data_IF_459947842200
#
_entry.id   IF_459947842200
#
_cell.length_a   1.000
_cell.length_b   1.000
_cell.length_c   1.000
_cell.angle_alpha   90.00
_cell.angle_beta   90.00
_cell.angle_gamma   90.00
#
_symmetry.space_group_name_H-M   'P 1'
#
loop_
_entity.id
_entity.type
_entity.pdbx_description
1 polymer ?
#
# COMPACT_ATOMS: atom_id res chain seq x y z
N UNK A 1 9.15 -8.98 14.80
CA UNK A 1 9.47 -10.34 14.22
C UNK A 1 7.95 -10.29 13.55
N UNK A 2 8.33 -10.35 12.14
CA UNK A 2 7.06 -10.67 11.42
C UNK A 2 7.13 -12.28 11.52
N UNK A 3 5.72 -12.53 11.40
CA UNK A 3 5.29 -14.42 11.00
C UNK A 3 5.73 -14.43 9.68
N UNK A 4 5.64 -15.91 9.20
CA UNK A 4 6.27 -16.08 7.82
C UNK A 4 4.82 -15.74 6.81
N UNK A 5 3.56 -16.02 7.23
CA UNK A 5 2.77 -15.46 6.43
C UNK A 5 2.87 -13.77 6.42
N UNK A 6 2.69 -13.46 6.95
CA UNK A 6 3.12 -11.73 6.96
C UNK A 6 4.60 -11.47 5.94
N UNK A 7 5.52 -11.96 5.96
CA UNK A 7 6.84 -11.78 5.43
C UNK A 7 5.94 -12.04 3.63
N UNK A 8 5.28 -13.59 3.55
CA UNK A 8 5.03 -13.91 1.74
C UNK A 8 3.53 -12.86 1.89
N UNK A 9 3.34 -12.48 2.71
CA UNK A 9 2.22 -11.00 1.79
C UNK A 9 2.78 -10.45 1.41
N UNK A 10 3.77 -9.73 2.45
CA UNK A 10 4.54 -8.14 1.95
C UNK A 10 5.30 -8.55 0.51
N UNK A 11 6.26 -9.45 0.38
CA UNK A 11 6.79 -9.95 -0.68
C UNK A 11 5.80 -9.93 -1.59
N UNK A 12 3.94 -10.29 -1.45
CA UNK A 12 3.57 -10.12 -2.71
C UNK A 12 3.07 -9.00 -3.04
N UNK A 13 3.09 -7.90 -1.77
CA UNK A 13 2.20 -6.72 -2.28
C UNK A 13 3.37 -5.77 -2.77
N UNK A 14 4.75 -6.22 -2.30
CA UNK A 14 6.14 -5.26 -2.53
C UNK A 14 6.63 -5.79 -4.43
N UNK A 15 5.84 -7.01 -4.83
CA UNK A 15 5.86 -7.74 -6.18
C UNK A 15 6.38 -6.49 -7.23
N UNK A 16 7.30 -6.61 -8.29
CA UNK A 16 7.63 -5.66 -9.03
C UNK A 16 7.33 -4.21 -9.20
N UNK A 17 7.25 -3.56 -8.11
CA UNK A 17 7.33 -2.06 -7.68
C UNK A 17 8.63 -1.31 -7.66
N UNK A 18 8.77 -0.39 -7.96
CA UNK A 18 9.78 0.59 -8.09
C UNK A 18 10.50 0.93 -6.95
N UNK A 19 11.37 1.04 -7.04
CA UNK A 19 12.21 1.51 -5.71
C UNK A 19 12.52 0.50 -3.97
N UNK A 20 12.81 1.19 -3.21
CA UNK A 20 12.81 0.09 -2.17
C UNK A 20 12.38 0.33 -1.14
N UNK A 21 11.48 1.46 -0.79
CA UNK A 21 10.83 2.10 0.32
C UNK A 21 9.26 2.28 0.22
N UNK A 22 8.64 2.09 0.70
CA UNK A 22 7.09 2.13 1.00
C UNK A 22 6.79 2.12 1.94
N UNK A 23 5.65 2.86 1.89
CA UNK A 23 4.36 3.31 3.45
C UNK A 23 3.43 2.11 3.06
N UNK A 24 2.66 1.71 3.71
CA UNK A 24 1.85 1.10 3.64
C UNK A 24 0.81 1.28 4.69
N UNK A 25 -0.04 1.92 4.25
CA UNK A 25 -1.20 2.47 5.23
C UNK A 25 -2.52 1.16 5.18
N UNK A 26 -2.89 0.56 6.30
CA UNK A 26 -4.13 -0.07 6.85
C UNK A 26 -5.34 0.39 7.66
N UNK A 27 -6.43 0.25 6.78
CA UNK A 27 -7.59 1.06 7.20
C UNK A 27 -8.84 0.02 7.68
N UNK A 28 -8.76 0.12 9.03
CA UNK A 28 -9.81 -1.36 9.77
C UNK A 28 -11.02 -0.61 10.32
N UNK A 29 -11.05 0.48 9.94
CA UNK A 29 -11.97 1.28 10.71
C UNK A 29 -11.43 2.54 11.32
N UNK A 30 -9.89 2.38 11.85
CA UNK A 30 -8.58 3.32 11.86
C UNK A 30 -7.50 2.99 11.34
N UNK A 31 -7.43 4.48 10.85
CA UNK A 31 -5.69 4.15 10.20
C UNK A 31 -4.46 4.13 11.03
N UNK A 32 -3.38 2.67 10.43
CA UNK A 32 -2.35 2.31 10.54
C UNK A 32 -1.65 2.61 9.69
N UNK A 33 -0.07 2.95 9.88
CA UNK A 33 0.85 2.94 9.07
C UNK A 33 1.92 2.51 9.01
N UNK A 34 2.78 1.92 8.17
CA UNK A 34 4.09 1.40 8.62
C UNK A 34 5.63 1.75 7.34
N UNK A 35 6.30 2.30 7.24
CA UNK A 35 7.34 2.39 6.47
C UNK A 35 7.97 1.08 6.38
N UNK A 36 8.35 0.94 5.24
CA UNK A 36 9.07 -0.37 4.71
C UNK A 36 10.16 -0.32 3.60
N UNK A 37 11.67 -0.58 3.93
CA UNK A 37 12.76 -0.19 3.34
C UNK A 37 12.72 -2.04 2.70
N UNK A 38 12.98 -2.35 1.70
CA UNK A 38 13.44 -3.74 1.12
C UNK A 38 14.73 -3.67 1.11
N UNK A 39 15.17 -4.65 1.44
CA UNK A 39 16.78 -4.78 2.19
C UNK A 39 17.01 -6.18 1.37
N UNK A 40 17.58 -6.04 0.23
CA UNK A 40 18.53 -7.86 -0.52
C UNK A 40 16.81 -8.45 -0.29
N UNK A 41 17.38 -9.69 0.74
CA UNK A 41 16.05 -10.71 0.79
C UNK A 41 15.10 -10.62 1.96
N UNK A 42 15.32 -9.08 2.71
CA UNK A 42 14.42 -8.97 3.85
C UNK A 42 13.57 -7.81 3.45
N UNK A 43 13.26 -7.37 4.80
CA UNK A 43 12.73 -6.15 5.06
C UNK A 43 12.90 -5.25 6.04
N UNK A 44 13.20 -3.66 6.49
CA UNK A 44 13.45 -3.36 7.40
C UNK A 44 11.97 -2.94 8.00
N UNK A 45 10.84 -2.40 8.94
CA UNK A 45 9.67 -2.28 9.03
C UNK A 45 9.49 -1.29 10.19
N UNK A 46 9.49 -0.05 10.05
CA UNK A 46 9.11 0.59 11.35
C UNK A 46 7.87 -0.29 12.20
N UNK A 47 7.02 -0.37 11.92
CA UNK A 47 5.82 -0.96 12.52
C UNK A 47 5.47 -2.33 12.47
N UNK A 48 6.17 -3.50 12.15
CA UNK A 48 6.02 -4.89 12.09
C UNK A 48 4.03 -5.32 12.32
N UNK A 49 4.02 -4.83 13.40
CA UNK A 49 2.63 -4.69 14.01
C UNK A 49 1.27 -4.20 13.07
N UNK A 50 1.58 -4.00 12.01
CA UNK A 50 0.54 -3.42 10.70
C UNK A 50 0.92 -4.29 9.77
N UNK A 51 1.82 -5.08 9.73
CA UNK A 51 1.87 -5.86 8.62
C UNK A 51 1.21 -6.90 8.81
N UNK A 52 1.36 -7.76 10.35
CA UNK A 52 0.54 -8.87 10.91
C UNK A 52 -0.86 -8.44 11.19
N UNK A 53 -1.28 -7.19 11.17
CA UNK A 53 -2.30 -6.83 11.36
C UNK A 53 -3.07 -6.87 10.08
N UNK A 54 -2.30 -6.49 8.89
CA UNK A 54 -3.27 -6.65 7.61
C UNK A 54 -3.29 -8.52 7.31
N UNK A 55 -2.23 -8.67 7.78
CA UNK A 55 -2.28 -10.12 7.69
C UNK A 55 -3.66 -11.33 8.43
N UNK A 56 -3.56 -10.92 9.42
CA UNK A 56 -5.32 -11.39 10.05
C UNK A 56 -5.88 -10.88 9.44
N UNK A 57 -6.40 -9.32 8.79
CA UNK A 57 -7.62 -9.05 8.28
C UNK A 57 -7.97 -9.82 7.09
N UNK A 58 -6.91 -10.02 6.27
CA UNK A 58 -6.90 -10.77 4.99
C UNK A 58 -7.73 -12.15 5.27
N UNK A 59 -6.82 -12.90 6.55
CA UNK A 59 -7.48 -13.92 7.00
C UNK A 59 -8.52 -14.56 7.55
N UNK A 60 -9.54 -13.46 7.92
CA UNK A 60 -10.38 -13.17 9.21
C UNK A 60 -11.70 -12.88 7.84
N UNK A 61 -11.63 -12.00 6.83
CA UNK A 61 -12.01 -11.71 6.50
C UNK A 61 -12.61 -10.22 7.13
N UNK A 62 -12.07 -9.32 7.47
CA UNK A 62 -12.91 -8.31 8.29
C UNK A 62 -12.62 -6.87 7.30
N UNK A 63 -13.74 -5.99 6.99
CA UNK A 63 -13.99 -4.99 6.33
C UNK A 63 -12.74 -4.06 6.28
N UNK A 64 -11.54 -3.82 5.71
CA UNK A 64 -10.69 -3.59 5.54
C UNK A 64 -9.97 -2.81 3.96
N UNK A 65 -9.49 -1.86 3.96
CA UNK A 65 -9.01 -0.98 2.59
C UNK A 65 -7.15 -0.84 3.19
N UNK A 66 -6.45 -1.69 2.27
CA UNK A 66 -5.10 -1.20 2.24
C UNK A 66 -4.91 -0.19 1.27
N UNK A 67 -3.62 0.75 1.08
CA UNK A 67 -3.19 1.70 0.38
C UNK A 67 -1.29 1.32 0.34
N UNK A 68 -1.18 1.66 -0.59
CA UNK A 68 0.38 1.22 -0.60
C UNK A 68 0.90 2.60 -1.34
N UNK A 69 2.19 3.54 -0.96
CA UNK A 69 2.48 4.22 -1.34
C UNK A 69 3.59 3.75 -1.77
N UNK A 70 4.59 3.85 -2.82
CA UNK A 70 5.93 3.49 -3.28
C UNK A 70 6.46 4.91 -3.91
N UNK A 71 7.97 5.16 -3.13
CA UNK A 71 8.47 5.77 -3.80
C UNK A 71 9.30 5.72 -4.69
N UNK A 72 9.64 6.80 -5.72
CA UNK A 72 10.71 6.04 -6.65
C UNK A 72 11.45 7.02 -6.82
N UNK A 73 12.37 6.97 -7.96
CA UNK A 73 13.62 7.69 -8.41
C UNK A 73 13.23 9.04 -9.31
N UNK A 74 12.45 8.66 -9.79
CA UNK A 74 11.61 9.97 -10.55
C UNK A 74 11.18 10.86 -9.85
N UNK A 75 12.06 12.12 -10.27
CA UNK A 75 11.71 13.34 -9.89
C UNK A 75 10.16 14.08 -10.19
N UNK A 76 9.51 14.27 -9.25
CA UNK A 76 8.21 14.99 -9.70
C UNK A 76 8.53 16.11 -9.75
N UNK A 77 9.17 17.40 -8.78
CA UNK A 77 9.27 18.74 -8.96
C UNK A 77 10.04 18.94 -7.40
N UNK A 78 11.27 19.64 -7.65
CA UNK A 78 12.22 20.50 -6.98
C UNK A 78 11.63 21.41 -6.16
N UNK A 79 12.11 21.73 -4.61
CA UNK A 79 11.17 22.71 -3.88
C UNK A 79 12.51 24.02 -3.87
N UNK A 80 12.09 24.96 -3.75
CA UNK A 80 12.98 26.08 -3.68
C UNK A 80 14.14 26.61 -3.19
N UNK A 81 14.25 25.16 -2.35
CA UNK A 81 15.64 24.84 -1.52
C UNK A 81 16.78 23.71 -2.33
N UNK A 82 16.21 23.63 -3.56
CA UNK A 82 16.72 22.51 -4.29
C UNK A 82 16.37 21.45 -3.50
N UNK A 83 15.62 20.87 -2.60
CA UNK A 83 15.02 19.23 -2.50
C UNK A 83 14.23 18.83 -3.45
N UNK A 84 14.81 17.74 -4.29
CA UNK A 84 13.94 17.11 -5.19
C UNK A 84 13.23 15.80 -4.36
N UNK A 85 11.82 15.96 -4.65
CA UNK A 85 10.55 15.23 -4.37
C UNK A 85 10.22 14.55 -5.66
N UNK A 86 10.13 13.25 -5.01
CA UNK A 86 10.35 11.86 -5.39
C UNK A 86 8.65 12.20 -6.21
N UNK A 87 8.90 11.06 -7.03
CA UNK A 87 7.06 10.75 -7.75
C UNK A 87 6.58 9.85 -6.84
N UNK A 88 5.31 9.27 -6.63
CA UNK A 88 4.85 8.78 -5.22
C UNK A 88 4.19 7.40 -6.20
N UNK A 89 4.13 6.58 -6.63
CA UNK A 89 2.84 5.88 -7.01
C UNK A 89 2.07 4.87 -5.84
N UNK A 90 0.93 5.13 -5.94
CA UNK A 90 -0.25 5.03 -4.62
C UNK A 90 -1.27 3.91 -5.35
N UNK A 91 -1.55 2.76 -5.19
CA UNK A 91 -2.12 1.76 -5.10
C UNK A 91 -3.22 1.52 -4.21
N UNK A 92 -4.31 0.89 -4.16
CA UNK A 92 -4.88 0.31 -3.41
C UNK A 92 -5.73 -0.82 -3.03
N UNK A 93 -6.37 -1.54 -2.52
CA UNK A 93 -6.87 -2.90 -2.49
C UNK A 93 -8.40 -2.48 -1.37
N UNK A 94 -9.33 -3.58 -1.83
CA UNK A 94 -10.38 -3.92 -0.52
C UNK A 94 -9.46 -5.35 -0.22
N UNK A 95 -9.81 -5.33 1.37
CA UNK A 95 -9.48 -6.10 1.93
C UNK A 95 -10.18 -7.69 1.96
N UNK A 96 -10.62 -8.43 0.91
CA UNK A 96 -11.23 -9.70 1.43
C UNK A 96 -10.98 -11.50 1.77
N UNK A 97 -11.88 -11.88 1.81
CA UNK A 97 -11.12 -13.58 2.24
C UNK A 97 -10.38 -14.14 1.95
N UNK A 98 -8.86 -13.76 2.17
CA UNK A 98 -7.85 -14.19 1.66
C UNK A 98 -7.58 -13.72 0.10
N UNK A 99 -8.51 -12.22 -0.06
CA UNK A 99 -7.94 -11.88 -0.95
C UNK A 99 -7.66 -10.22 -1.74
N UNK A 100 -6.70 -9.69 -1.88
CA UNK A 100 -6.74 -8.46 -2.14
C UNK A 100 -7.05 -8.07 -3.39
N UNK A 101 -8.19 -7.65 -3.37
CA UNK A 101 -9.22 -7.07 -4.31
C UNK A 101 -8.58 -5.30 -4.87
N UNK A 102 -8.11 -4.88 -6.13
CA UNK A 102 -7.53 -4.10 -6.61
C UNK A 102 -8.84 -3.01 -6.89
N UNK A 103 -7.97 -2.02 -6.53
CA UNK A 103 -8.75 -0.68 -6.81
C UNK A 103 -7.95 -0.19 -8.44
N UNK A 104 -8.91 0.13 -8.86
CA UNK A 104 -8.45 1.12 -10.43
C UNK A 104 -7.64 2.11 -10.13
N UNK A 105 -7.31 2.51 -11.09
CA UNK A 105 -6.85 4.59 -11.32
C UNK A 105 -8.08 5.23 -11.07
N UNK A 106 -9.25 4.97 -11.39
CA UNK A 106 -10.11 6.12 -11.61
C UNK A 106 -11.28 5.54 -9.59
N UNK A 107 -11.32 4.50 -9.31
CA UNK A 107 -11.23 4.39 -7.83
C UNK A 107 -9.66 5.00 -7.04
N UNK A 108 -9.11 5.25 -7.56
CA UNK A 108 -7.99 5.56 -6.46
C UNK A 108 -8.15 7.11 -6.06
N UNK A 109 -8.57 7.60 -7.89
CA UNK A 109 -8.48 8.87 -7.56
C UNK A 109 -9.34 9.62 -6.71
N UNK A 110 -10.58 8.84 -7.00
CA UNK A 110 -12.02 9.25 -6.02
C UNK A 110 -11.53 9.26 -4.99
N UNK A 111 -11.24 8.19 -4.49
CA UNK A 111 -11.18 7.63 -2.81
C UNK A 111 -10.06 8.83 -2.41
N UNK A 112 -8.52 9.81 -3.25
CA UNK A 112 -8.02 10.47 -2.74
C UNK A 112 -8.50 11.80 -3.10
N UNK A 113 -9.13 12.49 -4.42
CA UNK A 113 -9.16 13.78 -4.86
C UNK A 113 -10.94 13.92 -4.23
N UNK A 114 -11.54 12.98 -3.52
CA UNK A 114 -12.82 13.73 -3.04
C UNK A 114 -12.97 13.72 -1.51
N UNK A 115 -13.49 14.95 -1.22
CA UNK A 115 -13.54 15.16 0.77
C UNK A 115 -14.68 14.06 1.27
N UNK A 116 -14.59 13.21 1.99
CA UNK A 116 -15.14 12.20 2.56
C UNK A 116 -16.30 12.65 3.44
N UNK A 117 -16.69 13.78 3.71
CA UNK A 117 -17.58 14.68 4.44
C UNK A 117 -18.28 15.57 3.65
N UNK A 118 -18.51 16.03 2.56
CA UNK A 118 -18.89 16.62 1.91
C UNK A 118 -19.14 16.35 0.21
N UNK A 119 -18.07 15.43 -0.46
CA UNK A 119 -18.08 14.79 -1.33
C UNK A 119 -17.55 15.88 -2.71
N UNK A 120 -16.87 16.90 -2.44
CA UNK A 120 -16.58 18.21 -2.50
C UNK A 120 -15.17 17.25 -3.28
N UNK A 121 -14.79 17.75 -4.29
CA UNK A 121 -13.49 17.40 -5.42
C UNK A 121 -12.86 18.35 -4.49
N UNK A 122 -11.52 17.41 -4.45
CA UNK A 122 -9.97 18.04 -3.83
C UNK A 122 -8.98 17.61 -4.71
N UNK A 123 -8.14 18.74 -5.18
CA UNK A 123 -6.68 18.63 -6.14
C UNK A 123 -6.23 17.37 -5.53
N UNK A 124 -5.61 16.88 -6.55
CA UNK A 124 -4.72 15.79 -7.06
C UNK A 124 -3.58 16.03 -6.22
N UNK A 125 -2.70 15.28 -5.12
CA UNK A 125 -1.41 15.53 -4.37
C UNK A 125 -0.27 15.93 -5.60
N UNK A 126 0.10 16.64 -5.49
CA UNK A 126 1.19 17.15 -5.64
C UNK A 126 2.69 15.99 -6.23
N UNK A 127 2.73 15.30 -7.39
CA UNK A 127 3.80 14.30 -7.40
C UNK A 127 3.06 12.91 -7.49
N UNK A 128 2.35 12.78 -6.74
CA UNK A 128 1.44 11.35 -6.79
C UNK A 128 0.92 10.89 -8.15
N UNK A 129 0.97 9.75 -8.29
CA UNK A 129 0.63 9.21 -9.78
C UNK A 129 -0.08 8.12 -9.00
N UNK A 130 -1.69 8.02 -9.11
CA UNK A 130 -2.61 7.22 -8.61
C UNK A 130 -2.52 5.59 -10.15
N UNK A 131 -2.48 4.20 -9.57
CA UNK A 131 -2.14 3.35 -10.61
C UNK A 131 -3.17 2.14 -10.06
N UNK A 132 -3.86 1.60 -11.18
CA UNK A 132 -3.95 -0.01 -10.65
C UNK A 132 -3.42 -0.75 -9.74
N UNK A 133 -3.82 -1.29 -9.08
CA UNK A 133 -3.18 -2.50 -8.33
C UNK A 133 -3.72 -4.06 -9.01
N UNK A 134 -2.34 -4.69 -9.13
CA UNK A 134 -2.96 -6.08 -9.08
C UNK A 134 -3.96 -6.71 -8.14
N UNK A 135 -4.37 -7.89 -8.37
CA UNK A 135 -5.04 -8.64 -7.29
C UNK A 135 -4.12 -9.54 -6.78
N UNK A 136 -4.31 -10.16 -5.68
CA UNK A 136 -3.08 -10.66 -5.06
C UNK A 136 -4.45 -11.78 -4.53
N UNK A 137 -3.81 -12.96 -4.49
CA UNK A 137 -4.88 -14.55 -4.19
C UNK A 137 -3.31 -14.85 -3.43
N UNK A 138 -4.13 -14.82 -1.60
CA UNK A 138 -3.39 -15.40 -0.48
C UNK A 138 -3.81 -16.81 -0.24
N UNK A 139 -5.00 -17.39 -1.25
CA UNK A 139 -5.89 -18.53 -1.04
C UNK A 139 -4.03 -19.69 -1.42
N UNK A 140 -3.47 -19.29 -2.42
CA UNK A 140 -2.29 -20.28 -2.92
C UNK A 140 -1.58 -20.35 -1.86
N UNK A 141 -1.25 -19.78 -0.70
CA UNK A 141 -0.11 -19.85 0.20
C UNK A 141 -0.27 -20.51 1.54
N UNK A 142 -1.09 -21.43 1.32
CA UNK A 142 -1.19 -22.66 1.88
C UNK A 142 -0.68 -23.84 1.19
N UNK A 143 -1.11 -23.71 -0.16
CA UNK A 143 -0.34 -25.02 -0.64
C UNK A 143 0.75 -25.06 -1.02
N UNK A 144 1.85 -23.68 -0.77
CA UNK A 144 3.34 -24.19 -0.03
C UNK A 144 3.67 -24.69 1.41
N UNK A 145 2.75 -24.85 1.86
CA UNK A 145 2.79 -25.63 3.37
C UNK A 145 2.60 -26.90 3.94
#
# INVERSE_FOLDING_TARGET
MLTTDARTLLSALLRDLPGDHHVLTLNTGHAMSTAVDVRGEGFDIEHPEVVERLCAAVTRSSPSALVLRTFTDRVSHTLPDGTAVPVKLVRGWRVGERTLYPLDEAEMFDAHCTDAASGEPLPPERGVEYTSAPEIDLSSFDELR
#
